data_IF_604587382395
#
_entry.id   IF_604587382395
#
_cell.length_a   1.000
_cell.length_b   1.000
_cell.length_c   1.000
_cell.angle_alpha   90.00
_cell.angle_beta   90.00
_cell.angle_gamma   90.00
#
_symmetry.space_group_name_H-M   'P 1'
#
loop_
_entity.id
_entity.type
_entity.pdbx_description
1 polymer ?
#
# COMPACT_ATOMS: atom_id res chain seq x y z
N UNK A 1 -7.75 -4.75 16.10
CA UNK A 1 -7.15 -6.04 15.00
C UNK A 1 -7.25 -5.59 14.08
N UNK A 2 -8.03 -5.12 13.24
CA UNK A 2 -8.26 -4.66 12.00
C UNK A 2 -6.85 -3.76 10.79
N UNK A 3 -6.28 -3.36 11.87
CA UNK A 3 -4.91 -2.45 11.41
C UNK A 3 -4.08 -3.76 10.85
N UNK A 4 -3.53 -4.91 11.81
CA UNK A 4 -3.12 -5.77 11.90
C UNK A 4 -3.05 -6.32 10.51
N UNK A 5 -4.84 -6.70 10.17
CA UNK A 5 -4.85 -7.62 9.44
C UNK A 5 -4.46 -7.08 7.79
N UNK A 6 -4.50 -6.01 7.97
CA UNK A 6 -4.41 -4.93 6.61
C UNK A 6 -3.08 -4.80 6.72
N UNK A 7 -2.36 -4.28 7.34
CA UNK A 7 -0.32 -4.46 7.10
C UNK A 7 -0.07 -5.99 6.91
N UNK A 8 -0.92 -7.46 7.34
CA UNK A 8 -0.55 -8.18 7.28
C UNK A 8 -0.60 -8.74 5.92
N UNK A 9 -1.32 -8.19 5.71
CA UNK A 9 -2.07 -8.71 3.97
C UNK A 9 -1.31 -7.62 2.82
N UNK A 10 -0.57 -6.23 3.02
CA UNK A 10 0.21 -5.74 2.47
C UNK A 10 1.51 -6.98 2.47
N UNK A 11 2.20 -6.97 3.54
CA UNK A 11 3.38 -7.92 3.85
C UNK A 11 3.21 -9.04 2.93
N UNK A 12 2.54 -9.66 3.16
CA UNK A 12 1.99 -10.96 2.60
C UNK A 12 2.03 -11.31 1.14
N UNK A 13 1.61 -9.98 0.19
CA UNK A 13 1.50 -9.75 -1.27
C UNK A 13 2.58 -9.21 -1.92
N UNK A 14 3.71 -8.16 -0.82
CA UNK A 14 4.71 -7.70 -1.53
C UNK A 14 5.62 -8.62 -1.19
N UNK A 15 6.10 -9.51 -0.54
CA UNK A 15 6.68 -10.68 -0.21
C UNK A 15 6.43 -11.52 -0.64
N UNK A 16 5.50 -12.21 -1.70
CA UNK A 16 5.57 -13.04 -2.68
C UNK A 16 5.55 -12.52 -3.72
N UNK A 17 5.58 -11.39 -4.13
CA UNK A 17 5.92 -10.53 -5.34
C UNK A 17 7.64 -10.55 -5.08
N UNK A 18 8.36 -10.21 -4.04
CA UNK A 18 9.29 -10.20 -3.95
C UNK A 18 10.12 -11.81 -4.55
N UNK A 19 9.29 -12.26 -3.77
CA UNK A 19 10.30 -13.76 -4.36
C UNK A 19 10.00 -14.46 -5.46
N UNK A 20 9.40 -13.96 -6.46
CA UNK A 20 8.68 -13.97 -7.61
C UNK A 20 10.00 -13.24 -8.64
N UNK A 21 10.27 -12.01 -8.17
CA UNK A 21 11.04 -10.83 -8.54
C UNK A 21 12.58 -11.49 -8.49
N UNK A 22 12.98 -12.19 -7.37
CA UNK A 22 13.83 -12.33 -6.73
C UNK A 22 14.61 -13.45 -7.61
N UNK A 23 13.43 -14.80 -7.73
CA UNK A 23 13.49 -15.95 -8.81
C UNK A 23 13.87 -15.72 -9.62
N UNK A 24 13.05 -14.56 -10.53
CA UNK A 24 13.45 -14.22 -11.90
C UNK A 24 14.76 -13.54 -12.11
N UNK A 25 15.29 -12.43 -11.31
CA UNK A 25 16.65 -12.42 -11.48
C UNK A 25 17.87 -13.49 -11.29
N UNK A 26 17.44 -13.75 -10.17
CA UNK A 26 18.55 -15.24 -10.23
C UNK A 26 18.68 -16.46 -11.30
N UNK A 27 17.76 -16.44 -11.77
CA UNK A 27 17.48 -17.37 -13.31
C UNK A 27 18.39 -16.52 -14.16
N UNK A 28 17.91 -15.00 -14.32
CA UNK A 28 18.78 -14.28 -15.02
C UNK A 28 19.89 -13.77 -15.32
N UNK A 29 20.41 -13.42 -14.13
CA UNK A 29 22.08 -12.94 -13.59
C UNK A 29 22.72 -13.61 -12.73
N UNK A 30 22.17 -13.92 -11.52
CA UNK A 30 22.97 -14.53 -10.56
C UNK A 30 21.80 -14.66 -9.26
N UNK A 31 22.57 -15.79 -8.65
CA UNK A 31 22.01 -15.85 -7.80
C UNK A 31 22.01 -15.25 -6.08
N UNK A 32 23.74 -14.43 -6.09
CA UNK A 32 23.47 -13.30 -5.18
C UNK A 32 22.88 -12.17 -5.73
N UNK A 33 23.07 -12.04 -6.86
CA UNK A 33 21.93 -10.77 -7.15
C UNK A 33 20.42 -11.66 -7.37
N UNK A 34 19.84 -12.13 -7.37
CA UNK A 34 18.50 -12.34 -7.24
C UNK A 34 18.12 -12.32 -5.53
N UNK A 35 19.19 -13.01 -4.68
CA UNK A 35 19.21 -12.09 -3.56
C UNK A 35 18.86 -11.05 -2.76
N UNK A 36 20.25 -10.28 -3.32
CA UNK A 36 20.06 -8.71 -2.75
C UNK A 36 18.93 -7.87 -3.48
N UNK A 37 18.18 -8.35 -4.69
CA UNK A 37 16.80 -7.45 -4.80
C UNK A 37 15.71 -8.37 -4.37
N UNK A 38 15.79 -9.90 -3.94
CA UNK A 38 14.67 -9.91 -2.86
C UNK A 38 14.72 -9.60 -1.53
N UNK A 39 16.11 -9.41 -1.02
CA UNK A 39 16.10 -8.51 0.87
C UNK A 39 15.76 -7.18 0.33
N UNK A 40 16.06 -6.38 -0.61
CA UNK A 40 15.76 -4.98 -1.07
C UNK A 40 14.19 -5.26 -1.24
N UNK A 41 13.90 -5.63 -2.10
CA UNK A 41 12.02 -5.69 -2.33
C UNK A 41 11.49 -6.18 -1.00
N UNK A 42 12.09 -7.36 -0.20
CA UNK A 42 11.20 -7.70 0.74
C UNK A 42 11.09 -6.54 1.83
N UNK A 43 12.60 -5.86 2.62
CA UNK A 43 12.33 -5.01 3.29
C UNK A 43 11.89 -3.66 3.30
N UNK A 44 11.96 -3.09 1.54
CA UNK A 44 11.39 -1.84 0.92
C UNK A 44 9.74 -2.42 1.39
N UNK A 45 8.78 -3.98 0.63
CA UNK A 45 7.85 -3.51 1.19
C UNK A 45 7.29 -3.87 2.55
N UNK A 46 8.31 -4.02 3.70
CA UNK A 46 7.87 -4.02 5.00
C UNK A 46 7.52 -2.58 5.21
N UNK A 47 8.73 -1.66 5.02
CA UNK A 47 8.76 -0.12 5.98
C UNK A 47 7.26 0.58 5.08
N UNK A 48 7.18 0.31 3.69
CA UNK A 48 6.12 0.67 2.59
C UNK A 48 4.72 0.12 3.16
N UNK A 49 4.59 -0.98 3.60
CA UNK A 49 3.39 -1.38 4.30
C UNK A 49 2.95 -0.67 5.99
N UNK A 50 3.86 -0.80 6.65
CA UNK A 50 3.85 0.17 7.58
C UNK A 50 3.97 1.58 7.60
N UNK A 51 4.30 2.22 6.47
CA UNK A 51 3.69 3.23 6.18
C UNK A 51 2.06 4.04 5.80
N UNK A 52 1.95 2.58 4.63
CA UNK A 52 0.51 2.68 4.81
C UNK A 52 -0.69 2.08 5.10
N UNK A 53 0.02 1.49 5.98
CA UNK A 53 -1.08 0.93 7.09
C UNK A 53 -1.24 2.04 8.02
N UNK A 54 -0.34 2.89 8.71
CA UNK A 54 -0.40 4.38 9.47
C UNK A 54 -1.37 4.91 8.70
N UNK A 55 -0.97 5.38 7.65
CA UNK A 55 -2.18 6.32 6.51
C UNK A 55 -3.15 6.07 6.18
N UNK A 56 -3.49 4.55 5.98
CA UNK A 56 -4.85 4.18 6.22
C UNK A 56 -5.74 4.08 7.69
N UNK A 57 -5.05 4.16 8.34
CA UNK A 57 -5.36 3.97 10.17
C UNK A 57 -6.14 5.30 10.46
N UNK A 58 -5.06 6.67 10.39
CA UNK A 58 -5.14 7.96 10.48
C UNK A 58 -6.71 8.18 9.96
N UNK A 59 -6.65 7.68 8.78
CA UNK A 59 -8.35 8.11 7.92
C UNK A 59 -7.62 9.58 6.97
N UNK A 60 -6.41 9.21 6.24
CA UNK A 60 -5.70 10.39 5.57
C UNK A 60 -6.64 9.79 4.10
N UNK A 61 -6.72 8.30 4.47
CA UNK A 61 -7.39 8.22 3.12
C UNK A 61 -9.01 7.67 2.78
N UNK A 62 -9.41 8.35 3.78
CA UNK A 62 -11.11 9.02 4.26
C UNK A 62 -11.90 9.86 3.59
N UNK A 63 -10.47 11.42 4.31
CA UNK A 63 -10.71 12.68 3.90
C UNK A 63 -10.28 12.82 2.34
N UNK A 64 -9.80 11.97 1.69
CA UNK A 64 -10.24 12.28 0.11
C UNK A 64 -11.05 11.71 -0.51
N UNK A 65 -11.57 10.89 0.65
CA UNK A 65 -12.99 10.14 -0.67
C UNK A 65 -14.48 11.11 -0.12
N UNK A 66 -14.00 11.61 1.15
CA UNK A 66 -15.15 12.58 1.66
C UNK A 66 -15.34 13.60 0.52
N UNK A 67 -13.82 13.94 0.08
CA UNK A 67 -13.79 15.77 -0.34
C UNK A 67 -14.05 15.48 -1.94
N UNK A 68 -14.48 14.33 -2.55
CA UNK A 68 -14.63 13.86 -3.93
C UNK A 68 -16.30 13.61 -4.13
N UNK A 69 -17.19 13.59 -2.51
CA UNK A 69 -18.16 13.26 -2.51
C UNK A 69 -19.18 14.43 -1.54
N UNK A 70 -18.48 15.68 -1.85
CA UNK A 70 -19.00 16.84 -1.54
C UNK A 70 -20.06 17.44 -2.83
N UNK A 71 -21.22 17.13 -2.71
CA UNK A 71 -22.27 17.23 -3.57
C UNK A 71 -21.92 18.87 -3.92
N UNK A 72 -21.74 19.52 -4.62
CA UNK A 72 -21.79 20.61 -5.37
C UNK A 72 -23.54 20.65 -5.29
N UNK A 73 -23.73 21.69 -4.63
CA UNK A 73 -25.22 22.44 -5.07
C UNK A 73 -26.21 22.40 -4.00
N UNK A 74 -25.75 23.13 -2.29
CA UNK A 74 -27.10 23.23 -1.99
C UNK A 74 -27.48 24.93 -2.80
N UNK A 75 -28.12 25.07 -3.36
CA UNK A 75 -28.57 26.83 -3.96
C UNK A 75 -29.23 26.98 -2.59
N UNK A 76 -29.12 27.53 -1.63
CA UNK A 76 -29.92 28.27 -1.02
C UNK A 76 -30.89 29.00 -1.40
N UNK A 77 -32.42 28.43 -1.70
CA UNK A 77 -33.55 29.07 -2.19
C UNK A 77 -34.02 28.83 -0.91
N UNK A 78 -34.50 30.03 -0.26
CA UNK A 78 -36.25 30.25 0.19
C UNK A 78 -36.06 31.40 1.20
N UNK A 79 -37.18 32.13 1.57
CA UNK A 79 -38.06 32.65 0.29
C UNK A 79 -38.50 34.14 0.36
N UNK A 80 -39.49 34.86 -0.20
CA UNK A 80 -40.28 35.68 -0.50
C UNK A 80 -40.18 36.72 0.81
#
# INVERSE_FOLDING_TARGET
>A
MKALVLYTLFVVIGAALAALVGSYVERSVSQGMGLLVFLTLFFGNFVTSWIMTILAMDGTLRDTSKRDRAPAAEPRRRPV
#
